data_IF_525775538930
#
_entry.id   IF_525775538930
#
_cell.length_a   1.000
_cell.length_b   1.000
_cell.length_c   1.000
_cell.angle_alpha   90.00
_cell.angle_beta   90.00
_cell.angle_gamma   90.00
#
_symmetry.space_group_name_H-M   'P 1'
#
loop_
_entity.id
_entity.type
_entity.pdbx_description
1 polymer ?
#
# COMPACT_ATOMS: atom_id res chain seq x y z
N UNK A 1 40.30 -44.65 21.96
CA UNK A 1 39.60 -43.54 21.25
C UNK A 1 38.27 -43.31 21.00
N UNK A 2 38.07 -42.04 21.51
CA UNK A 2 36.58 -41.45 21.75
C UNK A 2 36.08 -40.54 20.33
N UNK A 3 35.32 -41.10 19.85
CA UNK A 3 34.77 -40.61 18.42
C UNK A 3 34.15 -39.48 19.03
N UNK A 4 34.34 -38.16 18.75
CA UNK A 4 33.83 -36.90 19.08
C UNK A 4 31.98 -37.20 18.35
N UNK A 5 31.12 -36.95 19.10
CA UNK A 5 29.60 -37.19 18.06
C UNK A 5 29.69 -35.84 17.18
N UNK A 6 28.86 -36.25 15.98
CA UNK A 6 29.14 -35.54 14.71
C UNK A 6 28.01 -34.01 15.24
N UNK A 7 27.26 -34.10 16.39
CA UNK A 7 26.95 -33.17 17.25
C UNK A 7 27.66 -32.01 17.29
N UNK A 8 28.72 -32.29 17.73
CA UNK A 8 29.95 -31.19 18.64
C UNK A 8 30.78 -31.19 17.24
N UNK A 9 31.06 -31.85 16.09
CA UNK A 9 31.81 -31.65 14.96
C UNK A 9 31.17 -30.32 14.42
N UNK A 10 29.96 -30.89 14.12
CA UNK A 10 28.77 -30.03 13.31
C UNK A 10 27.62 -28.69 13.73
N UNK A 11 27.42 -28.70 14.93
CA UNK A 11 26.57 -28.01 15.69
C UNK A 11 26.52 -26.76 15.43
N UNK A 12 27.63 -25.90 15.52
CA UNK A 12 27.92 -25.13 15.48
C UNK A 12 28.81 -24.45 13.93
N UNK A 13 28.75 -25.11 12.73
CA UNK A 13 28.87 -24.60 11.73
C UNK A 13 26.93 -24.54 10.78
N UNK A 14 26.31 -25.43 11.74
CA UNK A 14 24.99 -25.61 11.11
C UNK A 14 24.26 -24.48 11.58
N UNK A 15 24.39 -24.11 12.58
CA UNK A 15 23.86 -23.22 13.67
C UNK A 15 24.17 -22.04 12.99
N UNK A 16 25.80 -21.07 12.84
CA UNK A 16 25.83 -20.35 11.72
C UNK A 16 25.29 -19.91 9.90
N UNK A 17 25.28 -21.36 9.78
CA UNK A 17 24.74 -21.10 7.94
C UNK A 17 23.42 -21.20 8.42
N UNK A 18 22.62 -21.93 9.57
CA UNK A 18 20.98 -21.41 9.77
C UNK A 18 20.99 -19.65 9.95
N UNK A 19 22.01 -19.41 11.17
CA UNK A 19 21.91 -18.05 11.30
C UNK A 19 21.78 -17.10 9.55
N UNK A 20 22.96 -17.29 9.26
CA UNK A 20 23.10 -16.79 7.83
C UNK A 20 22.25 -16.67 6.56
N UNK A 21 21.35 -18.38 6.89
CA UNK A 21 20.01 -18.14 5.61
C UNK A 21 19.39 -17.00 6.23
N UNK A 22 19.13 -17.04 7.16
CA UNK A 22 18.01 -16.51 7.97
C UNK A 22 17.96 -15.04 7.77
N UNK A 23 19.37 -14.23 8.17
CA UNK A 23 19.27 -12.98 8.22
C UNK A 23 19.55 -12.41 6.34
N UNK A 24 19.52 -13.62 5.42
CA UNK A 24 19.97 -13.16 3.91
C UNK A 24 18.39 -12.93 3.47
N UNK A 25 17.41 -13.86 4.36
CA UNK A 25 15.83 -13.09 3.42
C UNK A 25 15.38 -12.23 4.61
N UNK A 26 15.80 -11.99 6.00
CA UNK A 26 15.40 -10.67 6.51
C UNK A 26 15.67 -9.49 5.80
N UNK A 27 16.84 -9.68 5.33
CA UNK A 27 17.99 -8.50 4.40
C UNK A 27 17.04 -8.12 3.07
N UNK A 28 16.76 -9.23 2.54
CA UNK A 28 15.87 -9.34 0.96
C UNK A 28 14.65 -8.38 1.02
N UNK A 29 14.15 -9.28 2.27
CA UNK A 29 12.29 -8.37 2.74
C UNK A 29 12.72 -7.42 2.63
N UNK A 30 13.63 -6.85 3.79
CA UNK A 30 13.92 -5.52 4.18
C UNK A 30 14.51 -4.45 3.04
N UNK A 31 14.99 -4.57 1.93
CA UNK A 31 15.25 -4.83 0.00
C UNK A 31 14.15 -4.35 -0.37
N UNK A 32 13.17 -5.51 -0.36
CA UNK A 32 12.38 -5.61 -1.22
C UNK A 32 11.08 -4.14 -1.01
N UNK A 33 11.07 -4.01 0.80
CA UNK A 33 10.53 -2.89 1.14
C UNK A 33 10.53 -1.31 1.12
N UNK A 34 11.87 -1.15 1.29
CA UNK A 34 12.66 -0.03 1.16
C UNK A 34 12.03 0.29 -0.68
N UNK A 35 12.24 -0.41 -1.70
CA UNK A 35 12.07 -0.70 -3.14
C UNK A 35 10.43 -0.03 -3.14
N UNK A 36 9.62 -1.16 -2.87
CA UNK A 36 8.10 -0.29 -3.01
C UNK A 36 8.04 1.34 -2.29
N UNK A 37 8.58 1.19 -0.75
CA UNK A 37 8.39 2.78 -0.76
C UNK A 37 8.81 3.63 -1.26
N UNK A 38 10.04 3.53 -2.08
CA UNK A 38 10.48 4.49 -2.94
C UNK A 38 9.55 4.74 -4.17
N UNK A 39 8.68 3.42 -4.61
CA UNK A 39 7.97 3.94 -5.60
C UNK A 39 6.90 4.81 -5.16
N UNK A 40 6.36 4.39 -4.66
CA UNK A 40 5.37 4.04 -3.75
C UNK A 40 5.16 6.14 -3.87
N UNK A 41 6.64 6.49 -2.89
CA UNK A 41 7.38 7.83 -2.57
C UNK A 41 6.79 8.53 -4.23
N UNK A 42 7.68 8.17 -4.95
CA UNK A 42 7.86 8.73 -6.39
C UNK A 42 6.64 8.55 -7.13
N UNK A 43 5.81 7.93 -7.18
CA UNK A 43 4.31 8.04 -7.85
C UNK A 43 3.66 9.32 -6.61
N UNK A 44 3.65 9.31 -5.61
CA UNK A 44 2.97 10.17 -4.79
C UNK A 44 3.51 11.63 -5.30
N UNK A 45 4.78 12.08 -5.56
CA UNK A 45 5.23 13.30 -5.64
C UNK A 45 5.05 13.67 -7.23
N UNK A 46 4.44 12.76 -8.44
CA UNK A 46 4.40 12.76 -9.57
C UNK A 46 2.89 13.59 -9.94
N UNK A 47 2.16 12.47 -8.82
CA UNK A 47 0.94 12.65 -9.08
C UNK A 47 0.68 14.00 -8.34
N UNK A 48 0.97 14.69 -7.45
CA UNK A 48 0.97 15.96 -6.11
C UNK A 48 1.10 16.91 -7.08
N UNK A 49 2.67 16.83 -8.02
CA UNK A 49 3.17 18.24 -8.88
C UNK A 49 2.43 17.96 -10.10
N UNK A 50 2.29 16.87 -11.26
CA UNK A 50 1.89 16.88 -12.46
C UNK A 50 0.55 16.75 -12.53
N UNK A 51 0.03 16.52 -11.17
CA UNK A 51 -1.63 15.79 -11.78
C UNK A 51 -1.77 14.82 -12.16
N UNK A 52 -0.66 14.16 -12.93
CA UNK A 52 -1.12 12.76 -13.88
C UNK A 52 0.21 12.68 -14.51
N UNK A 53 0.61 11.94 -15.71
CA UNK A 53 -0.66 10.52 -15.81
C UNK A 53 -0.43 9.39 -13.77
N UNK A 54 -1.57 8.82 -13.88
CA UNK A 54 -1.52 7.68 -13.15
C UNK A 54 -0.74 6.69 -13.17
N UNK A 55 -0.31 6.93 -14.75
CA UNK A 55 0.14 5.51 -15.49
C UNK A 55 1.88 5.80 -14.92
N UNK A 56 2.60 4.69 -15.17
CA UNK A 56 2.67 3.28 -14.49
C UNK A 56 2.24 3.72 -12.52
N UNK A 57 1.64 3.17 -12.13
CA UNK A 57 1.75 2.99 -10.43
C UNK A 57 1.90 1.82 -10.19
N UNK A 58 2.50 2.05 -8.49
CA UNK A 58 2.47 0.60 -7.40
C UNK A 58 1.04 0.04 -7.41
N UNK A 59 1.07 -1.37 -6.68
CA UNK A 59 0.10 -2.07 -6.53
C UNK A 59 0.13 -1.86 -5.45
N UNK A 60 -1.47 -1.91 -5.13
CA UNK A 60 -1.98 -1.93 -3.29
C UNK A 60 -0.90 -2.41 -2.71
N UNK A 61 -0.32 -3.74 -2.65
CA UNK A 61 0.25 -4.45 -1.78
C UNK A 61 1.98 -3.70 -1.69
N UNK A 62 2.44 -3.28 -2.63
CA UNK A 62 3.81 -2.74 -2.51
C UNK A 62 3.25 -0.97 -1.58
N UNK A 63 2.33 -0.66 -1.87
CA UNK A 63 2.31 0.85 -0.93
C UNK A 63 1.61 0.35 0.17
N UNK A 64 1.28 -0.46 0.63
CA UNK A 64 1.28 -1.02 1.89
C UNK A 64 2.21 -1.92 2.51
N UNK A 65 3.08 -2.81 1.50
CA UNK A 65 4.47 -3.06 2.17
C UNK A 65 5.47 -1.87 2.83
N UNK A 66 5.46 -0.80 1.75
CA UNK A 66 6.49 0.70 1.88
C UNK A 66 6.16 1.38 2.74
N UNK A 67 4.60 0.99 3.75
CA UNK A 67 3.74 1.96 4.73
C UNK A 67 3.51 3.00 4.41
N UNK A 68 2.50 2.74 3.20
CA UNK A 68 1.56 3.72 2.35
C UNK A 68 0.32 3.23 2.44
N UNK A 69 -0.64 3.67 3.95
CA UNK A 69 -1.96 3.11 4.21
C UNK A 69 -3.05 4.03 3.90
N UNK A 70 -2.69 4.73 2.97
CA UNK A 70 -3.66 6.33 2.64
C UNK A 70 -3.40 6.67 1.13
N UNK A 71 -4.72 6.74 0.08
CA UNK A 71 -5.18 7.01 -0.67
C UNK A 71 -5.61 8.38 -0.71
N UNK A 72 -4.81 9.46 -1.11
CA UNK A 72 -5.90 10.79 -1.06
C UNK A 72 -6.56 10.98 -2.49
N UNK A 73 -7.86 11.22 -2.78
CA UNK A 73 -8.33 11.22 -3.94
C UNK A 73 -9.30 12.58 -3.46
N UNK A 74 -9.75 13.46 -4.70
CA UNK A 74 -10.76 14.67 -4.74
C UNK A 74 -11.42 14.37 -5.98
N UNK A 75 -12.48 15.12 -5.08
CA UNK A 75 -13.73 15.09 -5.94
C UNK A 75 -13.91 16.09 -7.12
N UNK A 76 -14.55 15.23 -8.42
CA UNK A 76 -14.00 16.14 -9.61
C UNK A 76 -14.96 17.50 -9.67
N UNK A 77 -16.13 17.20 -8.46
CA UNK A 77 -17.24 18.36 -8.77
C UNK A 77 -17.50 19.53 -7.58
N UNK A 78 -17.23 18.41 -6.12
CA UNK A 78 -16.50 19.81 -5.27
C UNK A 78 -15.61 20.04 -5.00
N UNK A 79 -14.20 19.64 -5.24
CA UNK A 79 -12.81 20.03 -5.30
C UNK A 79 -13.10 19.52 -3.61
N UNK A 80 -13.74 18.18 -3.07
CA UNK A 80 -13.60 17.90 -1.64
C UNK A 80 -12.16 16.77 -1.46
N UNK A 81 -11.26 16.66 -0.79
CA UNK A 81 -10.08 15.90 -0.61
C UNK A 81 -10.40 14.94 0.64
N UNK A 82 -10.34 12.99 0.32
CA UNK A 82 -11.00 12.27 1.23
C UNK A 82 -9.26 11.91 1.25
N UNK A 83 -9.27 10.88 2.57
CA UNK A 83 -8.36 9.92 2.53
C UNK A 83 -9.03 8.75 2.78
N UNK A 84 -8.26 7.34 1.43
CA UNK A 84 -9.25 6.28 1.91
C UNK A 84 -8.24 4.98 2.02
N UNK A 85 -8.16 4.28 2.89
CA UNK A 85 -7.43 3.46 3.35
C UNK A 85 -7.24 2.33 2.98
N UNK A 86 -6.29 2.41 1.82
CA UNK A 86 -5.53 1.10 1.14
C UNK A 86 -6.10 -0.87 1.78
N UNK A 87 -5.78 -0.42 2.83
CA UNK A 87 -6.42 -1.92 3.31
C UNK A 87 -7.65 -2.35 3.39
N UNK A 88 -8.62 -1.42 3.72
CA UNK A 88 -9.87 -1.60 3.36
C UNK A 88 -10.45 -1.68 2.03
N UNK A 89 -9.83 -1.84 1.08
CA UNK A 89 -10.21 -1.92 -0.34
C UNK A 89 -10.27 -3.35 -0.36
N UNK A 90 -11.71 -3.93 -1.30
CA UNK A 90 -11.86 -5.01 -1.67
C UNK A 90 -11.31 -5.68 -2.95
N UNK A 91 -10.44 -4.95 -3.66
CA UNK A 91 -9.14 -5.54 -4.60
C UNK A 91 -8.38 -6.18 -4.32
N UNK A 92 -7.53 -7.28 -5.06
CA UNK A 92 -6.18 -8.00 -4.95
C UNK A 92 -5.37 -6.86 -4.26
N UNK A 93 -4.66 -7.69 -4.05
CA UNK A 93 -3.40 -6.60 -3.31
C UNK A 93 -2.45 -6.67 -4.54
N UNK A 94 -2.12 -6.96 -5.46
CA UNK A 94 -1.37 -6.91 -6.92
C UNK A 94 -2.07 -5.84 -7.97
N UNK A 95 -3.42 -5.40 -7.18
CA UNK A 95 -4.10 -4.48 -8.21
C UNK A 95 -3.26 -3.04 -8.61
N UNK A 96 -2.49 -2.82 -9.16
CA UNK A 96 -2.03 -1.34 -9.88
C UNK A 96 -3.59 -0.40 -9.08
N UNK A 97 -3.03 0.62 -8.57
CA UNK A 97 -3.82 1.78 -8.13
C UNK A 97 -4.65 2.66 -9.40
N UNK A 98 -3.67 2.39 -10.50
CA UNK A 98 -4.42 3.42 -11.53
C UNK A 98 -5.39 2.45 -11.90
N UNK A 99 -6.22 1.07 -11.46
CA UNK A 99 -7.25 0.83 -11.94
C UNK A 99 -8.23 1.43 -11.14
N UNK A 100 -7.91 1.66 -9.72
CA UNK A 100 -8.68 1.84 -8.64
C UNK A 100 -9.70 3.36 -9.42
N UNK A 101 -9.25 4.15 -10.40
CA UNK A 101 -9.56 5.31 -10.46
C UNK A 101 -10.91 5.31 -11.42
N UNK A 102 -11.08 4.26 -11.92
CA UNK A 102 -12.83 3.80 -12.56
C UNK A 102 -13.74 3.81 -11.39
N UNK A 103 -13.04 3.13 -10.58
CA UNK A 103 -14.23 2.67 -9.14
C UNK A 103 -14.50 3.97 -8.62
N UNK A 104 -13.31 5.14 -8.45
CA UNK A 104 -13.75 6.25 -7.56
C UNK A 104 -14.67 6.83 -8.25
N UNK A 105 -15.69 6.94 -6.63
CA UNK A 105 -16.75 8.16 -7.07
C UNK A 105 -16.68 8.74 -5.88
N UNK A 106 -17.39 9.77 -5.75
CA UNK A 106 -17.58 10.47 -4.52
C UNK A 106 -19.16 10.34 -4.11
N UNK A 107 -19.53 9.63 -3.06
CA UNK A 107 -20.29 9.49 -2.41
C UNK A 107 -21.76 11.04 -1.78
N UNK A 108 -21.28 11.93 -1.90
CA UNK A 108 -21.55 13.01 -0.92
C UNK A 108 -22.00 13.86 -2.34
N UNK A 109 -21.71 13.64 -3.40
CA UNK A 109 -22.13 14.04 -4.75
C UNK A 109 -22.98 12.62 -5.43
N UNK A 110 -23.25 11.61 -5.12
CA UNK A 110 -23.69 10.91 -5.85
C UNK A 110 -25.58 11.04 -6.18
N UNK A 111 -26.23 10.56 -7.01
CA UNK A 111 -27.48 10.64 -6.69
C UNK A 111 -27.78 9.50 -8.34
N UNK A 112 -28.92 9.02 -7.84
CA UNK A 112 -29.80 8.48 -8.86
C UNK A 112 -28.70 8.27 -10.35
N UNK A 113 -28.80 9.24 -11.17
CA UNK A 113 -28.55 9.11 -12.37
C UNK A 113 -27.01 9.65 -12.66
N UNK A 114 -26.18 10.05 -11.67
CA UNK A 114 -24.92 10.34 -11.76
C UNK A 114 -23.76 10.58 -10.50
N UNK A 115 -22.80 9.81 -10.91
CA UNK A 115 -21.34 9.93 -9.71
C UNK A 115 -20.14 10.71 -10.16
N UNK A 116 -20.17 11.68 -10.25
CA UNK A 116 -18.78 12.36 -10.37
C UNK A 116 -17.33 11.27 -9.91
N UNK A 117 -16.12 11.29 -11.14
CA UNK A 117 -15.39 11.11 -10.53
C UNK A 117 -14.39 11.34 -9.37
N UNK A 118 -13.53 10.89 -9.36
CA UNK A 118 -12.75 11.32 -8.29
C UNK A 118 -11.67 11.09 -8.75
N UNK A 119 -10.42 12.09 -8.40
CA UNK A 119 -8.93 11.75 -9.03
C UNK A 119 -7.96 11.67 -7.81
N UNK A 120 -6.98 10.57 -8.10
CA UNK A 120 -6.21 10.63 -7.43
C UNK A 120 -5.17 11.45 -7.16
N UNK A 121 -4.52 11.85 -6.00
CA UNK A 121 -3.89 12.67 -5.39
C UNK A 121 -2.18 12.81 -5.02
N UNK A 122 -2.07 11.67 -3.96
CA UNK A 122 -1.21 11.33 -3.50
C UNK A 122 -1.24 10.10 -2.34
N UNK A 123 -0.10 9.32 -1.92
CA UNK A 123 -0.03 8.50 -0.95
C UNK A 123 0.25 9.15 0.26
N UNK A 124 -0.16 8.39 1.11
CA UNK A 124 0.46 9.08 2.61
C UNK A 124 0.15 7.76 3.77
N UNK A 125 1.27 7.86 4.69
CA UNK A 125 1.71 7.01 5.65
C UNK A 125 0.77 6.96 6.48
N UNK A 126 0.46 8.14 7.12
CA UNK A 126 -0.72 8.39 8.29
C UNK A 126 -1.99 9.03 7.42
N UNK A 127 -3.43 8.80 8.38
CA UNK A 127 -4.22 9.90 7.54
C UNK A 127 -4.23 11.29 7.80
N UNK A 128 -3.80 12.26 6.39
CA UNK A 128 -3.90 13.74 6.31
C UNK A 128 -5.17 14.02 6.63
N UNK A 129 -5.86 13.53 5.81
CA UNK A 129 -7.49 14.01 5.97
C UNK A 129 -8.41 13.29 6.81
N UNK A 130 -8.91 14.05 7.74
CA UNK A 130 -10.34 12.83 8.24
C UNK A 130 -11.63 12.97 7.26
N UNK A 131 -12.12 11.93 7.05
CA UNK A 131 -13.28 11.94 6.19
C UNK A 131 -14.26 12.14 6.99
N UNK A 132 -15.28 13.25 6.55
CA UNK A 132 -16.89 12.82 6.73
C UNK A 132 -17.05 11.25 7.29
N UNK A 133 -17.46 11.07 8.10
CA UNK A 133 -18.40 9.75 9.02
C UNK A 133 -18.11 8.48 8.08
N UNK A 134 -17.17 7.49 8.44
CA UNK A 134 -17.56 6.08 7.77
C UNK A 134 -18.55 5.71 7.83
N UNK A 135 -19.62 5.97 7.53
CA UNK A 135 -20.94 4.78 7.64
C UNK A 135 -21.01 3.75 7.20
N UNK A 136 -20.88 2.24 8.03
CA UNK A 136 -20.53 1.06 7.28
C UNK A 136 -22.10 1.10 6.84
N UNK A 137 -22.57 0.56 5.63
CA UNK A 137 -23.94 0.32 4.80
C UNK A 137 -24.79 -0.34 5.91
N UNK A 138 -24.51 -1.19 6.89
CA UNK A 138 -25.35 -1.68 7.38
C UNK A 138 -26.20 -0.32 8.14
N UNK A 139 -25.70 0.95 8.72
CA UNK A 139 -26.23 1.92 10.07
C UNK A 139 -27.78 2.87 9.08
N UNK A 140 -27.96 2.86 7.58
CA UNK A 140 -29.08 3.22 7.03
C UNK A 140 -30.33 2.29 7.07
N UNK A 141 -30.32 1.60 8.60
CA UNK A 141 -32.25 1.31 8.68
C UNK A 141 -32.80 1.72 9.81
#
# INVERSE_FOLDING_TARGET
MSTKSREVIWGGQIMGAAMRANQARVDAESAVREADRAEAEAWSVRMEGYGGPAQPSPTIGQCLNGGFGWLEVECARRKTRASLPLDAIRRPKDTPLWKLEASLKCRACRTTRYAPPASMIKLTETRQITPYKWVHPTEDR
#
